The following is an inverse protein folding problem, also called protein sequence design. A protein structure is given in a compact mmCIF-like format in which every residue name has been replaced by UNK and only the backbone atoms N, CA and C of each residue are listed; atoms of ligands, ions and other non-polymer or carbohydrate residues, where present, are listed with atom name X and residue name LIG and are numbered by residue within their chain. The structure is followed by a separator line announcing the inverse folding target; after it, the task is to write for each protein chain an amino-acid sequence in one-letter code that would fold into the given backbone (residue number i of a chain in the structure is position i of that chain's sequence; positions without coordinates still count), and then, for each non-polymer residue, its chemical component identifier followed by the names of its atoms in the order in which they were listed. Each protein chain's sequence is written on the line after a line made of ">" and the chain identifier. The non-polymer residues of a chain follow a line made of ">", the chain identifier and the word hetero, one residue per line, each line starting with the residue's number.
data_IF_236882326069
#
_entry.id   IF_236882326069
#
_cell.length_a   1.000
_cell.length_b   1.000
_cell.length_c   1.000
_cell.angle_alpha   90.00
_cell.angle_beta   90.00
_cell.angle_gamma   90.00
#
_symmetry.space_group_name_H-M   'P 1'
#
loop_
_entity.id
_entity.type
_entity.pdbx_description
1 polymer ?
#
# COMPACT_ATOMS: atom_id res chain seq x y z
N UNK A 1 -21.76 -4.07 16.60
CA UNK A 1 -21.23 -5.50 16.07
C UNK A 1 -20.20 -5.05 15.98
N UNK A 2 -18.62 -4.88 16.70
CA UNK A 2 -17.46 -4.57 15.97
C UNK A 2 -16.57 -5.41 16.53
N UNK A 3 -16.39 -6.28 15.20
CA UNK A 3 -15.26 -7.06 15.16
C UNK A 3 -15.20 -7.75 13.79
N UNK A 4 -14.46 -6.83 12.67
CA UNK A 4 -13.68 -6.97 11.89
C UNK A 4 -12.72 -6.06 11.35
N UNK A 5 -12.14 -5.51 12.28
CA UNK A 5 -10.77 -4.51 11.69
C UNK A 5 -9.49 -4.77 13.14
N UNK A 6 -9.64 -6.69 13.30
CA UNK A 6 -8.34 -6.35 14.72
C UNK A 6 -7.36 -7.08 13.56
N UNK A 7 -5.89 -6.57 13.14
CA UNK A 7 -5.27 -6.95 12.50
C UNK A 7 -4.24 -7.69 13.91
N UNK A 8 -4.41 -7.59 14.82
CA UNK A 8 -3.41 -8.48 15.54
C UNK A 8 -2.61 -8.08 15.96
N UNK A 9 -1.38 -8.24 15.63
CA UNK A 9 0.08 -8.37 15.69
C UNK A 9 0.04 -6.80 15.19
N UNK A 10 -0.56 -6.51 14.10
CA UNK A 10 0.12 -5.54 13.46
C UNK A 10 -0.74 -4.01 13.92
N UNK A 11 0.38 -2.91 14.38
CA UNK A 11 -0.33 -1.52 14.59
C UNK A 11 -0.54 -0.64 13.59
N UNK A 12 0.17 -0.96 12.45
CA UNK A 12 0.17 -0.29 11.31
C UNK A 12 0.39 -1.02 9.59
N UNK A 13 -0.88 -0.52 9.08
CA UNK A 13 -0.90 -1.69 7.70
C UNK A 13 -0.09 0.11 6.54
N UNK A 14 0.86 -0.38 6.36
CA UNK A 14 1.43 0.49 5.35
C UNK A 14 0.91 -0.26 3.50
N UNK A 15 0.47 0.37 3.19
CA UNK A 15 -0.27 0.17 1.89
C UNK A 15 0.29 1.18 0.17
N UNK A 16 1.07 -0.23 -0.61
CA UNK A 16 0.63 0.58 -2.05
C UNK A 16 -0.53 1.08 -3.05
N UNK A 17 -0.45 2.28 -3.41
CA UNK A 17 -1.67 3.20 -4.21
C UNK A 17 -1.73 1.93 -5.59
N UNK A 18 -1.04 2.64 -6.75
CA UNK A 18 -1.58 1.59 -8.15
C UNK A 18 -1.36 0.17 -7.76
N UNK A 19 -1.61 -0.58 -8.57
CA UNK A 19 -2.08 -2.27 -8.03
C UNK A 19 -2.30 -2.50 -7.38
N UNK A 20 -2.42 -2.10 -5.98
CA UNK A 20 -2.25 -2.97 -4.56
C UNK A 20 -3.99 -2.25 -4.19
N UNK A 21 -4.38 -1.27 -3.38
CA UNK A 21 -5.59 -0.45 -3.13
C UNK A 21 -6.48 -0.82 -4.22
N UNK A 22 -6.01 -0.56 -5.41
CA UNK A 22 -6.94 0.09 -6.92
C UNK A 22 -5.90 -0.75 -8.17
N UNK A 23 -7.05 -1.50 -8.53
CA UNK A 23 -6.55 -2.50 -9.63
C UNK A 23 -5.59 -1.30 -10.94
N UNK A 24 -4.73 -1.77 -11.40
CA UNK A 24 -4.35 -1.24 -12.82
C UNK A 24 -5.28 -0.54 -13.62
N UNK A 25 -5.94 -1.99 -13.91
CA UNK A 25 -6.91 -1.84 -14.84
C UNK A 25 -8.04 -0.57 -14.72
N UNK A 26 -8.52 -0.08 -13.17
CA UNK A 26 -8.91 0.92 -12.89
C UNK A 26 -9.16 1.95 -12.97
N UNK A 27 -7.62 2.34 -12.85
CA UNK A 27 -6.93 3.50 -13.16
C UNK A 27 -6.87 3.93 -14.44
N UNK A 28 -6.83 2.86 -15.82
CA UNK A 28 -6.22 3.05 -17.03
C UNK A 28 -7.94 3.26 -17.77
N UNK A 29 -8.66 2.40 -17.23
CA UNK A 29 -10.29 2.11 -17.97
C UNK A 29 -11.26 3.22 -17.38
N UNK A 30 -11.16 3.47 -16.39
CA UNK A 30 -12.16 4.01 -15.21
C UNK A 30 -11.29 5.59 -15.09
N UNK A 31 -10.85 5.83 -14.43
CA UNK A 31 -9.58 6.92 -13.52
C UNK A 31 -9.93 7.90 -14.52
N UNK A 32 -9.01 7.56 -15.22
CA UNK A 32 -8.51 8.21 -16.47
C UNK A 32 -9.61 9.04 -17.86
N UNK A 33 -10.25 8.03 -18.05
CA UNK A 33 -11.22 8.22 -18.77
C UNK A 33 -12.24 9.56 -18.00
N UNK A 34 -12.74 9.22 -16.78
CA UNK A 34 -13.48 9.98 -16.06
C UNK A 34 -12.50 11.53 -15.66
N UNK A 35 -11.29 11.40 -15.61
CA UNK A 35 -10.87 12.51 -15.73
C UNK A 35 -10.67 13.30 -16.63
N UNK A 36 -10.59 12.94 -17.59
CA UNK A 36 -10.64 13.82 -19.13
C UNK A 36 -12.09 14.17 -19.64
N UNK A 37 -13.18 13.68 -18.99
CA UNK A 37 -14.34 14.55 -19.30
C UNK A 37 -14.71 15.59 -18.17
N UNK A 38 -13.67 15.10 -16.69
CA UNK A 38 -14.09 16.32 -15.86
C UNK A 38 -13.16 17.92 -15.71
N UNK A 39 -12.01 16.87 -16.36
CA UNK A 39 -10.89 18.23 -16.24
C UNK A 39 -11.39 19.40 -16.85
N UNK A 40 -11.78 19.91 -18.35
CA UNK A 40 -11.90 20.86 -18.79
C UNK A 40 -12.92 21.82 -18.04
N UNK A 41 -14.02 21.00 -17.45
CA UNK A 41 -14.63 22.10 -16.93
C UNK A 41 -14.07 22.60 -15.11
N UNK A 42 -13.39 21.72 -14.93
CA UNK A 42 -12.76 21.80 -13.80
C UNK A 42 -11.27 22.91 -13.51
N UNK A 43 -10.99 23.00 -14.94
CA UNK A 43 -9.68 23.77 -15.32
C UNK A 43 -10.66 25.14 -15.67
N UNK A 44 -11.61 25.31 -16.33
CA UNK A 44 -12.07 26.43 -16.53
C UNK A 44 -12.76 27.57 -15.34
N UNK A 45 -13.07 26.53 -14.18
CA UNK A 45 -13.40 27.11 -13.54
C UNK A 45 -12.42 27.55 -12.26
N UNK A 46 -11.66 26.76 -12.03
CA UNK A 46 -10.45 26.59 -10.69
C UNK A 46 -9.00 26.57 -10.90
N UNK A 47 -9.11 26.90 -12.07
CA UNK A 47 -7.46 26.66 -12.26
C UNK A 47 -6.55 28.03 -11.65
N UNK A 48 -7.71 29.19 -11.32
CA UNK A 48 -6.93 30.40 -11.19
C UNK A 48 -7.00 30.99 -9.85
N UNK A 49 -7.15 29.68 -9.02
CA UNK A 49 -7.82 29.77 -7.69
C UNK A 49 -6.51 29.18 -6.91
N UNK A 50 -6.31 30.06 -6.26
CA UNK A 50 -5.09 29.75 -5.23
C UNK A 50 -5.70 28.88 -4.15
N UNK A 51 -6.49 28.98 -3.49
CA UNK A 51 -7.30 28.47 -2.48
C UNK A 51 -6.85 26.89 -2.70
N UNK A 52 -6.88 26.40 -1.63
CA UNK A 52 -7.23 24.20 -1.92
C UNK A 52 -8.49 24.03 -2.14
N UNK A 53 -8.38 23.29 -3.16
CA UNK A 53 -10.07 23.44 -3.98
C UNK A 53 -10.90 21.90 -3.33
N UNK A 54 -9.87 21.54 -1.62
CA UNK A 54 -10.64 20.19 -1.04
C UNK A 54 -10.91 21.25 0.36
N UNK A 55 -11.43 22.57 1.01
CA UNK A 55 -11.46 23.04 2.10
C UNK A 55 -11.80 21.99 2.96
N UNK A 56 -12.30 21.14 3.01
CA UNK A 56 -13.30 20.26 3.73
C UNK A 56 -12.53 18.65 4.30
N UNK A 57 -11.78 18.80 4.74
CA UNK A 57 -11.55 17.42 5.24
C UNK A 57 -11.57 16.92 6.22
N UNK A 58 -13.54 16.06 5.70
CA UNK A 58 -14.14 15.93 6.48
C UNK A 58 -14.01 14.09 7.42
N UNK A 59 -13.53 14.12 8.83
CA UNK A 59 -13.34 12.95 9.59
C UNK A 59 -14.25 11.88 9.19
N UNK A 60 -13.96 10.29 9.02
CA UNK A 60 -12.62 10.40 9.86
C UNK A 60 -11.86 10.17 8.92
N UNK A 61 -10.32 10.58 8.95
CA UNK A 61 -9.17 9.99 8.94
C UNK A 61 -8.61 8.73 8.94
N UNK A 62 -9.03 8.04 7.81
CA UNK A 62 -8.52 6.72 7.35
C UNK A 62 -7.19 6.51 7.54
N UNK A 63 -6.35 7.53 7.07
CA UNK A 63 -4.80 8.01 6.41
C UNK A 63 -4.29 8.62 7.18
N UNK A 64 -3.14 8.10 7.80
CA UNK A 64 -2.49 8.40 8.94
C UNK A 64 -1.33 9.94 8.19
N UNK A 65 -0.63 9.16 7.01
CA UNK A 65 0.44 9.50 6.38
C UNK A 65 0.89 9.29 5.25
N UNK A 66 1.31 10.06 4.85
CA UNK A 66 1.84 9.37 2.73
C UNK A 66 3.31 9.26 3.08
N UNK A 67 4.17 8.36 1.72
CA UNK A 67 5.35 8.23 1.59
C UNK A 67 5.80 8.22 0.09
N UNK A 68 6.86 9.40 -0.40
CA UNK A 68 6.74 9.32 -2.12
C UNK A 68 8.41 9.12 -2.10
N UNK A 69 8.92 9.78 -3.51
CA UNK A 69 9.86 9.36 -3.87
C UNK A 69 11.15 10.71 -3.00
N UNK A 70 10.39 11.87 -2.63
CA UNK A 70 11.37 12.94 -1.59
C UNK A 70 11.06 12.57 -0.61
N UNK A 71 9.85 12.39 0.57
CA UNK A 71 10.08 11.76 1.79
C UNK A 71 10.42 10.92 2.21
N UNK A 72 10.66 9.72 1.19
CA UNK A 72 10.59 8.21 1.60
C UNK A 72 12.14 7.84 0.92
N UNK A 73 11.84 7.56 -0.74
CA UNK A 73 12.89 7.63 -1.52
C UNK A 73 12.41 6.38 -2.56
N UNK A 74 13.19 5.70 -2.88
CA UNK A 74 12.64 4.68 -4.00
C UNK A 74 12.03 3.31 -3.67
N UNK A 75 10.92 2.99 -4.08
CA UNK A 75 10.04 1.92 -3.37
C UNK A 75 10.97 0.61 -3.45
N UNK A 76 11.87 0.24 -4.52
CA UNK A 76 12.23 -1.38 -4.35
C UNK A 76 14.02 -0.65 -3.75
N UNK A 77 14.02 0.06 -2.92
CA UNK A 77 15.46 0.54 -1.48
C UNK A 77 15.21 0.07 -0.49
N UNK A 78 15.95 -1.02 0.39
CA UNK A 78 15.38 -1.02 1.57
C UNK A 78 15.58 0.45 2.45
N UNK A 79 16.51 1.27 2.09
CA UNK A 79 16.43 2.48 2.90
C UNK A 79 15.19 3.74 2.59
N UNK A 80 14.40 3.38 1.76
CA UNK A 80 13.09 4.21 1.70
C UNK A 80 12.16 3.39 2.96
N UNK A 81 12.26 1.86 3.54
CA UNK A 81 11.44 1.41 4.32
C UNK A 81 12.11 1.84 5.32
N UNK A 82 13.31 2.03 5.70
CA UNK A 82 14.09 2.82 7.15
C UNK A 82 13.67 4.12 7.54
N UNK A 83 13.39 4.92 6.25
CA UNK A 83 13.15 5.79 6.37
C UNK A 83 11.76 6.19 6.79
N UNK A 84 10.71 5.71 6.44
CA UNK A 84 9.45 5.31 7.26
C UNK A 84 9.19 4.93 8.42
N UNK A 85 10.22 3.29 9.14
CA UNK A 85 9.84 3.34 10.10
C UNK A 85 10.50 4.02 11.25
N UNK A 86 11.35 5.07 10.52
CA UNK A 86 12.18 6.00 11.58
C UNK A 86 11.01 7.61 11.61
N UNK A 87 9.95 7.53 11.15
CA UNK A 87 8.81 8.12 11.78
C UNK A 87 8.38 7.55 12.43
N UNK A 88 8.20 6.52 12.71
CA UNK A 88 7.72 5.84 14.09
C UNK A 88 8.36 5.51 15.20
N UNK A 89 9.06 6.08 15.47
CA UNK A 89 10.34 5.46 16.40
C UNK A 89 9.44 4.26 17.43
N UNK A 90 8.98 4.74 18.10
CA UNK A 90 7.53 3.85 19.52
C UNK A 90 7.51 3.01 18.76
N UNK A 91 7.27 2.50 17.38
CA UNK A 91 6.51 1.12 16.76
C UNK A 91 7.53 0.69 15.99
N UNK A 92 7.76 -0.60 16.83
CA UNK A 92 8.90 -1.97 16.31
C UNK A 92 8.35 -2.44 14.97
N UNK A 93 9.25 -2.43 14.10
CA UNK A 93 8.91 -2.56 12.69
C UNK A 93 8.16 -4.46 12.47
N UNK A 94 8.35 -5.31 13.40
CA UNK A 94 7.90 -5.99 13.85
C UNK A 94 6.10 -5.94 13.75
N UNK A 95 5.98 -4.84 13.92
CA UNK A 95 4.32 -4.53 14.04
C UNK A 95 3.97 -3.76 12.78
N UNK A 96 4.77 -3.55 11.84
CA UNK A 96 4.09 -3.50 10.62
C UNK A 96 4.24 -4.51 9.04
N UNK A 97 2.75 -4.22 8.70
CA UNK A 97 2.66 -5.17 7.47
C UNK A 97 2.46 -3.98 6.15
N UNK A 98 3.48 -4.62 5.37
CA UNK A 98 2.78 -3.66 3.85
C UNK A 98 2.31 -4.48 2.70
N UNK A 99 2.12 -3.88 2.45
CA UNK A 99 1.07 -4.75 0.95
C UNK A 99 1.42 -4.20 -0.18
N UNK A 100 1.72 -4.79 -1.26
CA UNK A 100 2.69 -4.45 -2.45
C UNK A 100 2.33 -5.06 -3.59
N UNK A 101 1.81 -4.96 -5.03
CA UNK A 101 1.91 -5.98 -5.73
C UNK A 101 2.94 -5.61 -6.57
N UNK A 102 3.96 -5.49 -5.99
CA UNK A 102 5.84 -5.23 -6.96
C UNK A 102 6.48 -6.07 -5.47
N UNK A 103 6.58 -7.54 -6.03
CA UNK A 103 7.70 -8.15 -5.18
C UNK A 103 9.21 -7.79 -4.57
N UNK A 104 9.47 -6.81 -5.69
CA UNK A 104 10.81 -5.88 -5.20
C UNK A 104 10.50 -5.05 -4.29
N UNK A 105 9.48 -3.90 -3.87
CA UNK A 105 9.55 -3.24 -2.90
C UNK A 105 8.66 -3.95 -1.84
N UNK A 106 7.92 -5.57 -1.48
CA UNK A 106 7.85 -6.63 -1.06
C UNK A 106 9.06 -6.78 -0.44
N UNK A 107 9.97 -7.31 -1.16
CA UNK A 107 11.74 -7.41 -1.05
C UNK A 107 12.03 -6.28 -0.29
N UNK A 108 12.51 -5.31 -0.44
CA UNK A 108 12.76 -4.18 0.23
C UNK A 108 12.13 -3.75 1.64
N UNK A 109 10.88 -3.70 2.00
CA UNK A 109 10.36 -3.52 2.78
C UNK A 109 10.62 -4.71 4.13
N UNK A 110 10.67 -6.25 3.55
CA UNK A 110 10.99 -7.05 4.62
C UNK A 110 12.24 -7.04 5.47
N UNK A 111 13.65 -6.47 4.13
CA UNK A 111 15.07 -6.30 4.56
C UNK A 111 15.13 -5.14 5.45
N UNK A 112 14.05 -4.63 5.73
CA UNK A 112 14.16 -3.44 6.86
C UNK A 112 13.47 -4.12 8.15
N UNK A 113 12.91 -5.00 8.19
CA UNK A 113 12.65 -5.88 9.25
C UNK A 113 11.14 -5.48 9.98
N UNK A 114 10.46 -4.90 8.58
CA UNK A 114 8.55 -4.86 8.76
C UNK A 114 8.40 -6.74 7.79
N UNK A 115 6.77 -6.48 8.53
CA UNK A 115 6.52 -7.82 7.67
C UNK A 115 5.71 -6.94 6.35
N UNK A 116 6.02 -8.11 5.17
CA UNK A 116 5.42 -7.74 3.93
C UNK A 116 4.75 -8.75 2.87
N UNK A 117 4.04 -8.49 2.33
CA UNK A 117 3.04 -9.92 1.50
C UNK A 117 2.58 -8.90 0.36
N UNK A 118 3.10 -9.72 -0.76
CA UNK A 118 2.50 -9.64 -2.38
C UNK A 118 1.25 -9.34 -2.06
N UNK A 119 0.61 -8.91 -2.98
CA UNK A 119 -0.70 -8.79 -3.62
C UNK A 119 -1.19 -8.57 -4.89
N UNK A 120 -1.95 -9.39 -5.18
CA UNK A 120 -2.73 -9.70 -6.64
C UNK A 120 -4.13 -9.19 -6.86
N UNK A 121 -4.22 -8.57 -7.91
CA UNK A 121 -5.28 -8.14 -8.09
C UNK A 121 -5.43 -7.98 -9.69
N UNK A 122 -7.49 -8.19 -9.89
CA UNK A 122 -7.30 -7.97 -11.30
C UNK A 122 -6.82 -7.50 -11.91
N UNK A 123 -6.64 -7.95 -13.22
CA UNK A 123 -5.88 -6.66 -14.09
C UNK A 123 -4.77 -6.72 -13.99
N UNK A 124 -3.66 -6.85 -13.29
CA UNK A 124 -2.45 -6.27 -12.96
C UNK A 124 -1.63 -7.96 -13.56
N UNK A 125 -0.19 -7.79 -14.18
CA UNK A 125 0.55 -9.02 -14.45
C UNK A 125 0.60 -9.60 -13.59
N UNK A 126 0.66 -10.67 -14.01
CA UNK A 126 0.70 -12.50 -13.13
C UNK A 126 2.13 -11.67 -12.00
N UNK A 127 2.28 -12.53 -10.63
CA UNK A 127 3.74 -12.27 -10.07
C UNK A 127 4.45 -13.74 -10.59
N UNK A 128 5.81 -13.41 -10.98
CA UNK A 128 6.82 -14.04 -11.52
C UNK A 128 6.48 -15.65 -10.47
N UNK A 129 6.54 -16.62 -11.26
CA UNK A 129 6.39 -18.05 -10.39
C UNK A 129 7.17 -18.69 -9.98
N UNK A 130 9.02 -17.75 -10.16
CA UNK A 130 10.41 -18.44 -9.57
C UNK A 130 10.00 -17.45 -8.20
N UNK A 131 9.30 -16.42 -8.00
CA UNK A 131 9.61 -15.65 -6.90
C UNK A 131 9.25 -16.69 -5.43
N UNK A 132 9.96 -16.57 -4.74
CA UNK A 132 9.31 -17.43 -3.07
C UNK A 132 8.16 -17.15 -2.40
N UNK A 133 8.25 -15.62 -2.46
CA UNK A 133 6.66 -15.22 -1.82
C UNK A 133 5.38 -15.39 -3.06
N UNK A 134 5.23 -15.74 -4.09
CA UNK A 134 4.41 -15.84 -5.13
C UNK A 134 3.37 -16.19 -4.76
N UNK A 135 3.47 -17.66 -3.83
CA UNK A 135 2.40 -18.12 -3.61
C UNK A 135 1.65 -17.72 -2.54
N UNK A 136 1.96 -16.40 -1.43
CA UNK A 136 1.60 -16.12 -0.33
C UNK A 136 0.70 -14.79 -0.68
N UNK A 137 0.46 -14.69 -2.23
CA UNK A 137 0.14 -13.47 -2.68
C UNK A 137 -1.70 -13.33 -2.43
N UNK A 138 -1.87 -12.11 -2.17
CA UNK A 138 -3.19 -11.64 -1.33
C UNK A 138 -4.21 -11.55 -2.79
N UNK A 139 -5.26 -12.13 -2.52
CA UNK A 139 -6.11 -11.40 -3.43
C UNK A 139 -7.13 -10.64 -2.50
N UNK A 140 -7.50 -10.78 -1.19
CA UNK A 140 -8.39 -10.26 -0.53
C UNK A 140 -7.50 -9.34 0.75
N UNK A 141 -7.78 -8.58 1.23
CA UNK A 141 -7.06 -8.15 2.68
C UNK A 141 -7.97 -8.09 3.51
N UNK A 142 -8.36 -8.99 3.97
CA UNK A 142 -9.42 -9.52 5.27
C UNK A 142 -8.30 -9.30 6.50
N UNK A 143 -8.52 -9.30 7.73
CA UNK A 143 -7.55 -9.06 9.06
C UNK A 143 -6.99 -11.14 8.99
N UNK A 144 -7.28 -11.85 8.86
CA UNK A 144 -6.98 -13.34 9.04
C UNK A 144 -6.02 -13.83 7.39
N UNK A 145 -6.66 -13.24 6.14
CA UNK A 145 -5.77 -13.26 4.94
C UNK A 145 -4.71 -12.90 5.21
N UNK A 146 -4.41 -11.68 5.56
CA UNK A 146 -3.10 -10.85 5.95
C UNK A 146 -2.31 -11.65 6.98
N UNK A 147 -2.63 -11.49 8.45
CA UNK A 147 -2.46 -12.83 9.33
C UNK A 147 -2.04 -14.38 9.04
N UNK A 148 -2.87 -14.93 8.27
CA UNK A 148 -1.82 -16.05 7.83
C UNK A 148 -0.84 -16.03 7.02
N UNK A 149 -1.46 -15.24 6.04
CA UNK A 149 -0.10 -15.04 4.42
C UNK A 149 1.11 -14.42 5.24
N UNK A 150 1.07 -13.62 6.23
CA UNK A 150 2.16 -12.87 7.14
C UNK A 150 2.62 -14.11 8.24
N UNK A 151 2.08 -15.19 8.44
CA UNK A 151 2.49 -15.85 9.36
C UNK A 151 3.69 -17.13 8.78
N UNK A 152 2.66 -17.43 7.58
CA UNK A 152 3.65 -18.61 6.50
C UNK A 152 4.72 -18.61 5.72
N UNK A 153 4.80 -16.65 5.31
CA UNK A 153 5.92 -16.30 5.14
C UNK A 153 7.33 -16.28 5.75
N UNK A 154 6.64 -15.69 7.47
CA UNK A 154 7.43 -16.02 8.51
C UNK A 154 8.37 -17.31 8.99
N UNK A 155 7.75 -18.40 8.33
CA UNK A 155 8.06 -19.81 9.04
C UNK A 155 8.71 -20.32 7.69
N UNK A 156 8.78 -19.88 6.40
CA UNK A 156 9.26 -20.09 5.40
C UNK A 156 10.30 -20.08 5.49
N UNK A 157 10.22 -18.52 5.73
CA UNK A 157 12.28 -17.97 5.90
C UNK A 157 13.05 -18.23 6.79
N UNK A 158 12.19 -18.86 8.03
CA UNK A 158 13.28 -19.61 9.19
C UNK A 158 13.69 -21.20 9.32
N UNK A 159 13.28 -21.57 7.87
CA UNK A 159 13.39 -23.09 7.70
C UNK A 159 14.84 -23.07 6.76
#
# INVERSE_FOLDING_TARGET
>A
MAAETDFGQFQVILLDIEGTVCPISFVKDVLFPYALQVLPTFLAEQWQCHEDPFPQRHEPVFISDWFDTVNAGPKTDVASYTTILSHYPDISPARWIFLSDNLSEVDAARQSGMHSVPAVRPGNAPLPATHPLTEFALSEFTPASVAQAAAAIATKVSA
#
